data_IF_632597096787
#
_entry.id   IF_632597096787
#
_cell.length_a   1.000
_cell.length_b   1.000
_cell.length_c   1.000
_cell.angle_alpha   90.00
_cell.angle_beta   90.00
_cell.angle_gamma   90.00
#
_symmetry.space_group_name_H-M   'P 1'
#
loop_
_entity.id
_entity.type
_entity.pdbx_description
1 polymer ?
#
# COMPACT_ATOMS: atom_id res chain seq x y z
N UNK A 1 16.70 -12.12 -1.67
CA UNK A 1 17.15 -12.04 -2.92
C UNK A 1 16.66 -11.56 -3.83
N UNK A 2 16.46 -10.00 -3.65
CA UNK A 2 15.89 -9.84 -4.96
C UNK A 2 16.24 -8.32 -5.05
N UNK A 3 16.52 -7.86 -4.34
CA UNK A 3 16.77 -6.11 -4.37
C UNK A 3 17.23 -5.86 -6.04
N UNK A 4 18.25 -6.68 -6.88
CA UNK A 4 18.77 -6.19 -8.05
C UNK A 4 17.71 -6.67 -9.05
N UNK A 5 16.91 -7.51 -8.56
CA UNK A 5 15.61 -8.11 -9.86
C UNK A 5 14.41 -6.66 -9.58
N UNK A 6 14.20 -6.63 -8.28
CA UNK A 6 13.23 -5.38 -8.42
C UNK A 6 13.50 -3.95 -8.99
N UNK A 7 15.04 -3.47 -8.98
CA UNK A 7 15.19 -2.42 -9.49
C UNK A 7 15.52 -2.95 -11.10
N UNK A 8 15.89 -3.62 -11.59
CA UNK A 8 16.15 -4.32 -12.91
C UNK A 8 14.29 -4.19 -13.54
N UNK A 9 13.01 -4.29 -12.79
CA UNK A 9 11.90 -4.09 -13.08
C UNK A 9 11.74 -3.08 -13.39
N UNK A 10 11.64 -2.29 -11.84
CA UNK A 10 11.48 -0.94 -11.76
C UNK A 10 12.09 0.03 -13.24
N UNK A 11 12.95 -0.26 -13.45
CA UNK A 11 13.95 0.28 -14.31
C UNK A 11 13.04 0.31 -16.15
N UNK A 12 12.67 -1.00 -16.01
CA UNK A 12 12.19 -1.92 -17.03
C UNK A 12 11.24 -0.66 -17.56
N UNK A 13 9.80 -0.88 -16.18
CA UNK A 13 8.55 -0.07 -16.05
C UNK A 13 8.67 1.55 -16.49
N UNK A 14 9.65 1.96 -16.32
CA UNK A 14 10.10 3.33 -16.15
C UNK A 14 9.25 3.88 -14.76
N UNK A 15 9.92 2.84 -13.58
CA UNK A 15 9.73 3.03 -11.99
C UNK A 15 7.81 3.99 -12.00
N UNK A 16 7.15 3.24 -12.22
CA UNK A 16 5.94 3.66 -12.16
C UNK A 16 5.50 4.86 -10.92
N UNK A 17 4.54 5.64 -11.40
CA UNK A 17 4.19 6.56 -9.95
C UNK A 17 3.14 5.79 -9.42
N UNK A 18 3.29 5.97 -7.90
CA UNK A 18 2.27 5.24 -7.26
C UNK A 18 1.49 6.25 -5.87
N UNK A 19 0.15 6.39 -5.98
CA UNK A 19 -0.34 7.12 -4.68
C UNK A 19 -0.97 6.17 -3.74
N UNK A 20 -1.02 6.43 -2.70
CA UNK A 20 -1.40 5.82 -1.71
C UNK A 20 -3.16 6.18 -0.78
N UNK A 21 -3.64 5.20 -0.89
CA UNK A 21 -5.30 5.69 -0.25
C UNK A 21 -5.66 4.83 0.74
N UNK A 22 -4.89 5.25 1.75
CA UNK A 22 -5.48 4.18 3.34
C UNK A 22 -6.27 4.85 4.52
N UNK A 23 -7.72 4.27 4.27
CA UNK A 23 -8.73 4.47 5.12
C UNK A 23 -7.90 3.71 6.70
N UNK A 24 -7.37 4.97 7.98
CA UNK A 24 -7.13 4.19 8.61
C UNK A 24 -7.69 4.73 10.17
N UNK A 25 -8.53 3.59 11.08
CA UNK A 25 -9.70 3.49 12.30
C UNK A 25 -8.47 3.61 13.30
N UNK A 26 -8.03 4.49 14.17
CA UNK A 26 -7.28 3.90 15.07
C UNK A 26 -8.69 4.14 16.50
N UNK A 27 -8.87 2.87 17.13
CA UNK A 27 -9.80 2.50 18.23
C UNK A 27 -9.30 2.50 19.50
N UNK A 28 -8.02 2.96 19.86
CA UNK A 28 -6.98 3.19 20.94
C UNK A 28 -7.41 4.45 21.49
N UNK A 29 -7.05 5.31 20.58
CA UNK A 29 -7.20 6.78 20.90
C UNK A 29 -8.07 7.75 20.68
N UNK A 30 -8.79 7.03 19.54
CA UNK A 30 -10.16 7.58 18.91
C UNK A 30 -10.01 8.91 18.09
N UNK A 31 -8.37 8.83 17.43
CA UNK A 31 -8.22 10.09 16.70
C UNK A 31 -7.82 9.46 15.04
N UNK A 32 -8.24 10.38 13.98
CA UNK A 32 -7.89 10.14 12.73
C UNK A 32 -6.29 9.87 13.02
N UNK A 33 -5.74 8.92 12.21
CA UNK A 33 -4.39 8.33 12.23
C UNK A 33 -3.80 7.95 10.65
N UNK A 34 -2.29 7.92 10.44
CA UNK A 34 -1.94 7.87 9.12
C UNK A 34 -0.71 6.81 9.71
N UNK A 35 -0.38 5.84 10.22
CA UNK A 35 0.52 5.17 10.97
C UNK A 35 0.88 4.24 9.70
N UNK A 36 0.11 3.19 9.47
CA UNK A 36 -0.29 2.49 8.53
C UNK A 36 0.45 2.76 6.94
N UNK A 37 -0.48 4.18 6.37
CA UNK A 37 -0.07 4.66 5.29
C UNK A 37 1.72 4.88 5.10
N UNK A 38 1.88 6.10 6.29
CA UNK A 38 3.16 6.81 6.44
C UNK A 38 4.36 5.01 6.12
N UNK A 39 3.90 4.09 7.06
CA UNK A 39 5.50 3.22 7.07
C UNK A 39 4.79 2.74 5.36
N UNK A 40 3.66 2.06 4.82
CA UNK A 40 3.79 1.53 3.26
C UNK A 40 4.72 2.68 2.22
N UNK A 41 4.39 3.81 2.81
CA UNK A 41 4.89 4.63 1.30
C UNK A 41 6.54 5.00 1.66
N UNK A 42 6.70 4.76 3.29
CA UNK A 42 8.57 4.78 3.37
C UNK A 42 8.84 3.28 2.40
N UNK A 43 8.37 2.10 2.86
CA UNK A 43 8.89 1.37 2.20
C UNK A 43 9.31 0.97 0.82
N UNK A 44 8.16 1.36 0.27
CA UNK A 44 7.74 1.74 -1.06
C UNK A 44 8.93 2.69 -1.84
N UNK A 45 8.79 3.71 -1.35
CA UNK A 45 10.06 4.68 -1.62
C UNK A 45 11.35 4.41 -1.20
N UNK A 46 11.97 3.42 -0.16
CA UNK A 46 13.65 3.16 0.54
C UNK A 46 13.44 1.88 -0.86
N UNK A 47 12.52 1.15 -1.46
CA UNK A 47 12.77 -0.04 -2.51
C UNK A 47 12.95 0.68 -3.48
N UNK A 48 12.82 2.38 -4.22
CA UNK A 48 12.95 2.64 -5.60
C UNK A 48 11.30 3.12 -6.10
N UNK A 49 10.64 3.11 -5.66
CA UNK A 49 9.48 3.59 -6.63
C UNK A 49 9.20 5.08 -6.32
N UNK A 50 8.29 5.34 -7.26
CA UNK A 50 8.13 6.74 -7.33
C UNK A 50 6.87 7.23 -6.29
N UNK A 51 7.13 7.56 -5.31
CA UNK A 51 5.83 7.80 -4.46
C UNK A 51 5.17 9.39 -4.54
N UNK A 52 4.20 9.49 -4.71
CA UNK A 52 3.56 10.72 -4.70
C UNK A 52 3.19 10.87 -3.23
N UNK A 53 3.65 12.37 -2.93
CA UNK A 53 3.67 13.38 -1.64
C UNK A 53 2.33 13.08 -1.42
N UNK A 54 2.27 12.51 0.32
CA UNK A 54 1.17 12.57 0.92
C UNK A 54 0.20 13.94 0.69
N UNK A 55 0.94 14.68 0.93
CA UNK A 55 0.69 15.84 1.10
C UNK A 55 0.11 16.62 0.41
N UNK A 56 0.37 16.02 -1.31
CA UNK A 56 -0.42 16.72 -1.97
C UNK A 56 -1.71 15.49 -2.59
N UNK A 57 -1.84 14.61 -2.10
CA UNK A 57 -3.07 13.49 -1.77
C UNK A 57 -3.92 14.04 -0.81
N UNK A 58 -3.68 14.67 0.16
CA UNK A 58 -4.20 15.15 1.51
C UNK A 58 -5.11 16.64 1.10
N UNK A 59 -4.55 17.42 -0.18
CA UNK A 59 -4.92 18.45 -0.08
C UNK A 59 -6.46 18.44 -1.28
N UNK A 60 -6.89 17.00 -1.84
CA UNK A 60 -7.97 16.57 -2.54
C UNK A 60 -8.98 15.97 -1.15
N UNK A 61 -8.69 16.29 -0.06
CA UNK A 61 -9.59 15.83 0.97
C UNK A 61 -11.18 15.69 0.82
N UNK A 62 -11.46 17.67 0.24
CA UNK A 62 -12.67 18.10 -0.30
C UNK A 62 -13.64 17.54 -1.42
N UNK A 63 -12.44 16.86 -2.02
CA UNK A 63 -13.01 15.89 -3.05
C UNK A 63 -13.84 14.45 -3.13
N UNK A 64 -15.23 15.11 -3.66
CA UNK A 64 -15.84 13.99 -3.30
C UNK A 64 -15.53 12.51 -4.09
N UNK A 65 -14.49 12.69 -4.76
CA UNK A 65 -14.11 11.17 -5.48
C UNK A 65 -12.98 10.76 -3.89
N UNK A 66 -12.24 11.52 -3.83
CA UNK A 66 -11.55 11.20 -2.76
C UNK A 66 -11.80 10.40 -1.57
N UNK A 67 -13.29 11.08 -0.99
CA UNK A 67 -13.52 10.07 -0.14
C UNK A 67 -14.23 8.25 -0.80
N UNK A 68 -14.69 8.81 -1.98
CA UNK A 68 -15.41 7.40 -2.69
C UNK A 68 -13.96 6.70 -2.89
N UNK A 69 -13.07 7.12 -3.25
CA UNK A 69 -11.77 6.31 -3.13
C UNK A 69 -11.45 5.47 -1.82
N UNK A 70 -11.49 6.42 -0.72
CA UNK A 70 -10.90 5.98 0.45
C UNK A 70 -11.80 4.55 0.95
N UNK A 71 -12.93 4.89 0.28
CA UNK A 71 -13.99 3.27 0.92
C UNK A 71 -13.90 2.37 -0.16
N UNK A 72 -12.93 2.59 -1.19
CA UNK A 72 -12.57 1.33 -2.20
C UNK A 72 -12.87 1.64 -3.52
N UNK A 73 -13.57 2.45 -4.00
CA UNK A 73 -13.83 2.91 -5.28
C UNK A 73 -13.17 3.14 -6.48
N UNK A 74 -12.79 2.17 -7.56
CA UNK A 74 -11.69 2.11 -7.81
C UNK A 74 -11.73 3.29 -9.21
N UNK A 75 -12.98 3.50 -9.40
CA UNK A 75 -13.03 4.64 -10.94
C UNK A 75 -12.74 6.10 -10.35
N UNK A 76 -13.05 5.88 -9.01
CA UNK A 76 -12.94 7.34 -8.31
C UNK A 76 -11.51 7.68 -7.50
N UNK A 77 -10.55 6.24 -7.06
CA UNK A 77 -9.39 6.43 -7.18
C UNK A 77 -8.24 6.38 -8.50
N UNK A 78 -9.21 5.92 -9.60
CA UNK A 78 -8.32 6.69 -10.95
C UNK A 78 -8.37 7.64 -11.37
N UNK A 79 -9.20 8.43 -10.78
CA UNK A 79 -9.40 9.81 -11.36
C UNK A 79 -8.03 10.31 -10.03
N UNK A 80 -8.61 10.61 -8.93
CA UNK A 80 -7.69 10.99 -8.46
C UNK A 80 -6.31 10.54 -8.56
N UNK A 81 -5.85 9.52 -9.16
CA UNK A 81 -4.55 8.85 -9.86
C UNK A 81 -4.20 9.95 -10.74
N UNK A 82 -4.83 9.90 -11.35
CA UNK A 82 -5.28 11.12 -13.10
C UNK A 82 -4.74 12.58 -12.69
N UNK A 83 -5.19 12.97 -11.54
CA UNK A 83 -4.98 14.37 -10.95
C UNK A 83 -3.37 14.63 -10.57
N UNK A 84 -3.24 14.10 -10.11
CA UNK A 84 -2.00 13.33 -9.40
C UNK A 84 -0.50 12.73 -10.37
N UNK A 85 -0.69 11.90 -11.61
CA UNK A 85 0.17 11.68 -12.65
C UNK A 85 0.14 10.50 -12.05
N UNK A 86 -0.11 9.85 -11.42
CA UNK A 86 -0.03 8.24 -10.75
C UNK A 86 -0.38 7.78 -11.77
N UNK A 87 0.23 6.60 -11.97
CA UNK A 87 0.24 4.98 -12.68
C UNK A 87 -0.43 3.92 -12.17
N UNK A 88 0.00 3.82 -10.97
CA UNK A 88 -0.68 2.51 -9.82
C UNK A 88 -1.15 3.28 -8.27
N UNK A 89 -2.43 2.78 -7.77
CA UNK A 89 -3.17 2.98 -6.78
C UNK A 89 -2.64 1.78 -5.73
N UNK A 90 -2.45 2.27 -4.23
CA UNK A 90 -2.43 1.70 -3.29
C UNK A 90 -3.66 1.76 -2.92
N UNK A 91 -4.56 0.83 -2.49
CA UNK A 91 -5.77 1.04 -1.75
C UNK A 91 -5.79 -0.17 -0.85
N UNK A 92 -6.64 0.66 0.58
CA UNK A 92 -5.93 0.16 1.73
C UNK A 92 -7.12 0.39 2.78
N UNK A 93 -7.39 -0.49 3.86
CA UNK A 93 -8.25 -0.21 5.12
C UNK A 93 -6.84 -0.91 6.63
N UNK A 94 -6.87 0.09 7.38
CA UNK A 94 -6.11 -0.30 8.78
C UNK A 94 -6.76 0.08 9.70
N UNK A 95 -6.88 -0.57 10.33
CA UNK A 95 -7.85 -0.76 11.73
C UNK A 95 -7.08 -1.15 12.91
N UNK A 96 -6.46 -0.43 13.52
CA UNK A 96 -5.94 -0.66 15.01
C UNK A 96 -6.51 -0.30 16.13
N UNK A 97 -6.40 -1.30 17.10
CA UNK A 97 -7.34 -1.87 17.80
C UNK A 97 -6.43 -2.51 19.47
N UNK A 98 -7.25 -2.15 20.66
CA UNK A 98 -6.50 -3.18 22.32
C UNK A 98 -7.18 -4.23 21.78
N UNK A 99 -5.78 -4.43 21.94
CA UNK A 99 -5.38 -6.42 22.27
C UNK A 99 -5.94 -6.71 23.93
N UNK A 100 -5.63 -6.02 24.37
CA UNK A 100 -5.76 -5.75 25.76
C UNK A 100 -4.36 -5.52 26.88
N UNK A 101 -4.52 -5.95 28.03
CA UNK A 101 -3.38 -6.02 28.45
C UNK A 101 -3.11 -7.12 28.91
N UNK A 102 -1.65 -7.82 29.26
CA UNK A 102 -1.04 -8.56 29.93
C UNK A 102 0.63 -7.64 30.42
N UNK A 103 0.52 -8.76 31.83
CA UNK A 103 1.55 -8.32 32.27
C UNK A 103 2.07 -6.56 32.84
N UNK A 104 0.88 -5.88 33.03
CA UNK A 104 1.17 -4.49 32.52
C UNK A 104 1.46 -3.89 31.69
N UNK A 105 1.81 -4.56 30.29
CA UNK A 105 2.03 -4.38 29.14
C UNK A 105 0.37 -4.46 28.11
N UNK A 106 0.53 -3.05 27.29
CA UNK A 106 -0.81 -3.01 26.98
C UNK A 106 -0.60 -3.62 25.33
N UNK A 107 -1.33 -4.23 24.90
CA UNK A 107 -1.15 -5.58 23.55
C UNK A 107 -1.59 -4.38 22.43
N UNK A 108 -0.92 -3.35 21.26
CA UNK A 108 -1.81 -3.23 20.30
C UNK A 108 -2.07 -4.53 19.62
N UNK A 109 -3.10 -4.00 18.68
CA UNK A 109 -3.41 -5.07 17.04
C UNK A 109 -3.60 -4.10 16.32
N UNK A 110 -3.30 -4.68 14.69
CA UNK A 110 -3.22 -3.86 13.67
C UNK A 110 -3.90 -4.30 12.68
N UNK A 111 -5.05 -4.68 11.62
CA UNK A 111 -5.26 -5.40 11.12
C UNK A 111 -5.27 -4.55 10.04
N UNK A 112 -4.73 -5.08 8.63
CA UNK A 112 -4.47 -3.85 7.33
C UNK A 112 -4.81 -4.87 6.32
N UNK A 113 -5.64 -4.31 5.36
CA UNK A 113 -5.80 -5.48 4.49
C UNK A 113 -5.10 -4.01 3.03
N UNK A 114 -4.74 -4.77 1.80
CA UNK A 114 -4.46 -3.84 0.84
C UNK A 114 -4.88 -4.43 -0.55
N UNK A 115 -4.87 -3.85 -1.77
CA UNK A 115 -5.03 -4.07 -3.05
C UNK A 115 -4.05 -2.79 -3.59
N UNK A 116 -3.51 -3.64 -4.87
CA UNK A 116 -2.56 -2.52 -5.92
C UNK A 116 -3.40 -2.38 -7.20
N UNK A 117 -3.55 -1.56 -7.78
CA UNK A 117 -4.64 -1.60 -9.06
C UNK A 117 -3.56 -0.32 -9.68
N UNK A 118 -3.99 -1.07 -11.38
CA UNK A 118 -3.21 0.19 -12.25
C UNK A 118 -4.74 1.28 -12.51
N UNK A 119 -4.42 2.66 -12.73
CA UNK A 119 -4.95 3.95 -12.30
C UNK A 119 -5.57 3.71 -13.98
N UNK A 120 -5.13 3.29 -14.93
CA UNK A 120 -5.65 3.14 -16.14
C UNK A 120 -6.48 2.43 -16.66
N UNK A 121 -6.65 0.94 -16.23
CA UNK A 121 -7.36 -0.17 -16.12
C UNK A 121 -8.54 -0.44 -15.75
N UNK A 122 -7.85 -0.48 -13.79
CA UNK A 122 -8.48 -0.67 -13.06
C UNK A 122 -8.23 -2.25 -12.58
N UNK A 123 -7.16 -2.80 -13.67
CA UNK A 123 -6.84 -3.74 -13.76
C UNK A 123 -6.12 -4.01 -11.97
N UNK A 124 -6.35 -5.22 -10.91
CA UNK A 124 -5.83 -5.14 -9.97
C UNK A 124 -4.67 -6.21 -10.26
N UNK A 125 -3.37 -5.80 -9.63
CA UNK A 125 -1.75 -6.10 -9.59
C UNK A 125 -1.42 -6.91 -8.63
N UNK A 126 -1.80 -6.79 -7.73
CA UNK A 126 -1.96 -7.32 -6.25
C UNK A 126 -2.91 -7.58 -5.16
N UNK A 127 -3.31 -8.34 -4.80
CA UNK A 127 -4.00 -8.01 -3.44
C UNK A 127 -3.86 -8.85 -2.20
N UNK A 128 -3.94 -8.08 -0.64
CA UNK A 128 -3.43 -9.07 0.24
C UNK A 128 -4.73 -8.66 1.14
N UNK A 129 -5.55 -9.84 1.70
CA UNK A 129 -6.91 -9.56 1.99
C UNK A 129 -6.80 -9.27 3.86
N UNK A 130 -5.63 -10.06 4.05
CA UNK A 130 -4.52 -9.17 6.04
C UNK A 130 -3.64 -9.38 6.20
N UNK A 131 -2.99 -8.51 6.35
CA UNK A 131 -1.90 -8.52 7.34
C UNK A 131 -2.03 -8.14 8.66
N UNK A 132 -1.62 -9.23 9.96
CA UNK A 132 -1.61 -8.53 10.97
C UNK A 132 -0.67 -8.06 12.11
N UNK A 133 -0.74 -7.08 12.35
CA UNK A 133 0.51 -6.61 13.34
C UNK A 133 -0.06 -6.82 14.73
N UNK A 134 0.76 -6.90 15.53
CA UNK A 134 0.72 -7.31 17.09
C UNK A 134 2.18 -6.68 18.09
N UNK A 135 1.98 -6.03 19.16
CA UNK A 135 3.07 -5.45 19.44
C UNK A 135 2.64 -5.15 20.78
N UNK A 136 3.25 -5.53 21.92
CA UNK A 136 3.45 -4.86 23.47
C UNK A 136 3.62 -3.71 23.83
N UNK A 137 3.19 -3.04 24.28
CA UNK A 137 4.12 -1.92 24.80
C UNK A 137 3.17 -1.13 26.29
N UNK A 138 4.47 -0.49 27.51
CA UNK A 138 3.44 0.10 28.65
C UNK A 138 2.70 1.44 28.28
N UNK A 139 2.78 1.88 26.96
CA UNK A 139 1.65 2.99 26.75
C UNK A 139 0.76 2.18 25.48
N UNK A 140 -0.43 2.25 25.84
CA UNK A 140 -1.42 2.16 24.46
C UNK A 140 -1.22 2.48 23.45
N UNK A 141 -1.17 3.69 23.50
CA UNK A 141 -0.61 4.38 22.03
C UNK A 141 0.18 3.48 21.64
N UNK A 142 1.27 3.60 22.06
CA UNK A 142 2.94 3.32 21.38
C UNK A 142 2.68 1.73 21.09
N UNK A 143 1.68 1.07 21.50
CA UNK A 143 1.80 -0.47 21.25
C UNK A 143 0.90 -0.87 20.10
N UNK A 144 0.08 0.91 19.88
CA UNK A 144 -1.10 0.93 18.69
C UNK A 144 -0.48 1.48 17.27
N UNK A 145 0.58 1.79 17.68
CA UNK A 145 2.00 2.59 16.23
C UNK A 145 2.44 1.27 16.18
N UNK A 146 2.83 0.52 16.89
CA UNK A 146 4.29 -0.30 16.79
C UNK A 146 3.13 -1.52 16.20
N UNK A 147 2.23 -2.12 16.23
CA UNK A 147 1.26 -2.84 15.84
C UNK A 147 1.04 -2.87 14.08
N UNK A 148 1.08 -1.22 13.90
CA UNK A 148 -0.09 -0.80 12.71
C UNK A 148 1.44 -0.46 12.00
N UNK A 149 2.37 -0.29 12.70
CA UNK A 149 4.07 -0.33 11.18
C UNK A 149 4.09 -1.92 11.02
N UNK A 150 4.28 -2.89 12.13
CA UNK A 150 4.51 -4.41 12.05
C UNK A 150 3.41 -4.96 11.13
N UNK A 151 1.86 -4.40 11.04
CA UNK A 151 1.06 -5.07 9.99
C UNK A 151 1.31 -4.08 8.86
N UNK A 152 1.43 -3.34 8.66
CA UNK A 152 1.83 -2.43 7.34
C UNK A 152 3.25 -3.18 6.84
N UNK A 153 4.13 -3.18 7.29
CA UNK A 153 5.38 -3.99 6.85
C UNK A 153 4.95 -5.45 6.19
N UNK A 154 4.33 -5.98 6.88
CA UNK A 154 4.07 -7.49 6.64
C UNK A 154 3.15 -7.24 5.42
N UNK A 155 1.97 -6.53 5.30
CA UNK A 155 1.35 -6.36 4.10
C UNK A 155 2.24 -5.77 2.80
N UNK A 156 3.05 -4.45 2.82
CA UNK A 156 4.20 -4.40 1.90
C UNK A 156 4.71 -5.12 1.57
N UNK A 157 5.54 -5.47 2.17
CA UNK A 157 6.38 -7.39 1.79
C UNK A 157 6.08 -8.22 1.01
N UNK A 158 4.25 -8.17 0.98
CA UNK A 158 3.61 -8.82 0.50
C UNK A 158 3.20 -8.50 -0.93
N UNK A 159 2.49 -6.94 -0.92
CA UNK A 159 2.37 -6.62 -1.82
C UNK A 159 3.56 -6.63 -3.25
N UNK A 160 4.88 -6.26 -2.23
CA UNK A 160 5.82 -5.83 -3.65
C UNK A 160 6.23 -7.65 -4.17
N UNK A 161 6.48 -8.41 -3.36
CA UNK A 161 6.79 -9.97 -3.91
C UNK A 161 5.61 -10.19 -4.56
N UNK A 162 4.37 -9.55 -4.70
CA UNK A 162 3.38 -9.97 -5.34
C UNK A 162 3.44 -9.40 -7.07
N UNK A 163 4.29 -7.67 -7.21
CA UNK A 163 4.01 -7.21 -7.83
C UNK A 163 5.51 -7.61 -9.25
N UNK A 164 6.03 -7.88 -8.06
CA UNK A 164 7.43 -8.22 -8.56
C UNK A 164 7.49 -9.91 -9.71
N UNK A 165 6.49 -10.82 -8.74
CA UNK A 165 5.67 -12.04 -9.97
C UNK A 165 4.99 -12.15 -10.98
N UNK A 166 3.89 -10.99 -10.83
CA UNK A 166 2.97 -10.42 -11.96
C UNK A 166 4.14 -9.72 -12.83
N UNK A 167 4.79 -8.37 -12.42
CA UNK A 167 5.61 -8.32 -13.64
C UNK A 167 6.67 -8.88 -14.80
N UNK A 168 6.88 -9.92 -13.73
CA UNK A 168 8.20 -10.59 -14.55
C UNK A 168 7.48 -11.27 -15.34
N UNK A 169 6.18 -12.15 -15.09
CA UNK A 169 5.19 -12.93 -16.10
C UNK A 169 5.21 -12.49 -17.43
N UNK A 170 4.63 -10.62 -16.67
CA UNK A 170 4.07 -9.80 -18.19
C UNK A 170 5.43 -9.71 -19.08
N UNK A 171 6.57 -9.44 -18.69
CA UNK A 171 7.98 -9.65 -19.50
C UNK A 171 8.05 -10.65 -20.33
N UNK A 172 7.77 -11.66 -19.80
CA UNK A 172 7.92 -13.08 -20.17
C UNK A 172 6.76 -13.61 -21.43
N UNK A 173 5.54 -12.83 -21.23
CA UNK A 173 5.06 -13.02 -22.20
C UNK A 173 5.37 -11.87 -23.40
N UNK A 174 5.83 -10.78 -23.14
CA UNK A 174 5.70 -9.65 -24.39
C UNK A 174 7.29 -10.30 -25.09
N UNK A 175 7.89 -10.72 -24.62
CA UNK A 175 9.10 -11.86 -25.18
C UNK A 175 8.66 -12.67 -25.75
N UNK A 176 7.87 -13.57 -25.67
CA UNK A 176 7.20 -14.52 -26.31
C UNK A 176 6.92 -14.16 -27.88
N UNK A 177 5.34 -12.97 -27.36
CA UNK A 177 5.12 -12.06 -28.75
C UNK A 177 6.04 -11.79 -29.72
N UNK A 178 6.96 -11.14 -29.36
CA UNK A 178 8.09 -10.44 -30.11
C UNK A 178 9.10 -11.19 -30.99
N UNK A 179 9.38 -12.48 -30.16
CA UNK A 179 9.69 -13.90 -31.12
C UNK A 179 8.55 -14.09 -32.11
N UNK A 180 7.54 -14.64 -31.97
CA UNK A 180 6.54 -14.91 -32.95
C UNK A 180 6.38 -14.18 -33.94
N UNK A 181 6.27 -12.79 -33.54
CA UNK A 181 6.27 -11.72 -35.23
C UNK A 181 7.50 -11.55 -35.45
N UNK A 182 8.73 -11.90 -35.50
CA UNK A 182 9.51 -11.49 -36.30
C UNK A 182 10.32 -13.00 -36.98
N UNK A 183 8.99 -13.57 -36.71
CA UNK A 183 9.55 -15.55 -37.77
C UNK A 183 8.24 -15.33 -38.90
#
# INVERSE_FOLDING_TARGET
>A
ADEAALQTLLNAMNRPRIIFLVKEENLIDNTPTNFAETKLLSMFYNKGFDVVDRELVQALKGDQDYSKALEGNVAAAAKIAAQLGAEVIVIGTAKISSGGMFYNMHSGQADINGKIVRADTGEILAVVPQARGKKAHISPTTSGVNAANDGAEKLGKNIISQLITKWSTQQSNFIKVYIVLKN
#
